data_IF_186082065758
#
_entry.id   IF_186082065758
#
_cell.length_a   1.000
_cell.length_b   1.000
_cell.length_c   1.000
_cell.angle_alpha   90.00
_cell.angle_beta   90.00
_cell.angle_gamma   90.00
#
_symmetry.space_group_name_H-M   'P 1'
#
loop_
_entity.id
_entity.type
_entity.pdbx_description
1 polymer ?
#
# COMPACT_ATOMS: atom_id res chain seq x y z
N UNK A 1 9.21 17.74 -59.30
CA UNK A 1 7.66 17.51 -59.45
C UNK A 1 8.15 17.24 -61.41
N UNK A 2 7.04 16.28 -61.75
CA UNK A 2 7.07 16.16 -63.16
C UNK A 2 6.44 16.74 -64.15
N UNK A 3 6.63 17.53 -65.18
CA UNK A 3 5.69 18.57 -66.10
C UNK A 3 4.84 17.38 -66.85
N UNK A 4 3.85 18.29 -66.81
CA UNK A 4 2.66 17.66 -67.77
C UNK A 4 2.91 18.51 -69.10
N UNK A 5 2.62 17.54 -70.29
CA UNK A 5 2.60 18.34 -71.64
C UNK A 5 1.07 19.03 -71.50
N UNK A 6 1.61 19.87 -72.34
CA UNK A 6 0.19 20.77 -72.43
C UNK A 6 -1.13 19.93 -73.35
N UNK A 7 -0.82 19.25 -74.11
CA UNK A 7 -1.95 18.43 -74.55
C UNK A 7 -2.57 16.97 -73.83
N UNK A 8 -1.51 16.29 -72.70
CA UNK A 8 -1.91 15.70 -71.57
C UNK A 8 -2.97 16.11 -70.77
N UNK A 9 -2.22 17.05 -70.36
CA UNK A 9 -2.96 17.88 -69.40
C UNK A 9 -4.75 18.38 -69.51
N UNK A 10 -4.76 18.81 -70.94
CA UNK A 10 -6.27 19.33 -71.42
C UNK A 10 -6.86 18.01 -71.87
N UNK A 11 -6.48 16.70 -72.06
CA UNK A 11 -7.14 15.63 -72.10
C UNK A 11 -7.22 15.32 -71.27
N UNK A 12 -6.52 14.92 -69.99
CA UNK A 12 -6.97 14.79 -68.70
C UNK A 12 -8.52 15.68 -67.85
N UNK A 13 -8.36 17.08 -68.25
CA UNK A 13 -9.28 17.87 -68.02
C UNK A 13 -10.40 17.27 -68.66
N UNK A 14 -10.42 17.69 -69.84
CA UNK A 14 -11.86 17.10 -70.53
C UNK A 14 -12.07 15.38 -69.81
N UNK A 15 -11.88 14.66 -69.90
CA UNK A 15 -11.91 13.30 -69.08
C UNK A 15 -12.64 13.49 -68.18
N UNK A 16 -12.24 14.46 -67.06
CA UNK A 16 -13.09 14.79 -65.34
C UNK A 16 -14.08 15.77 -66.08
N UNK A 17 -13.83 16.80 -66.52
CA UNK A 17 -15.18 17.45 -66.73
C UNK A 17 -15.99 16.37 -67.45
N UNK A 18 -16.30 15.77 -68.26
CA UNK A 18 -17.34 14.32 -68.93
C UNK A 18 -17.64 13.26 -67.59
N UNK A 19 -16.97 13.31 -66.69
CA UNK A 19 -17.40 12.49 -65.78
C UNK A 19 -17.57 12.90 -64.70
N UNK A 20 -17.91 14.68 -64.28
CA UNK A 20 -18.03 15.29 -63.04
C UNK A 20 -19.73 15.41 -62.47
N UNK A 21 -20.44 15.08 -63.29
CA UNK A 21 -22.50 14.64 -63.18
C UNK A 21 -22.39 13.77 -62.99
N UNK A 22 -21.68 12.94 -63.29
CA UNK A 22 -21.69 10.83 -62.93
C UNK A 22 -21.27 10.60 -61.63
N UNK A 23 -20.15 11.52 -60.96
CA UNK A 23 -19.68 10.96 -59.44
C UNK A 23 -20.70 12.72 -58.88
N UNK A 24 -21.39 13.29 -59.50
CA UNK A 24 -22.08 13.84 -58.17
C UNK A 24 -23.08 13.50 -57.92
N UNK A 25 -23.37 12.30 -59.13
CA UNK A 25 -24.55 11.84 -59.09
C UNK A 25 -24.86 10.59 -57.88
N UNK A 26 -23.26 10.23 -57.90
CA UNK A 26 -23.15 8.98 -56.92
C UNK A 26 -22.77 9.31 -55.15
N UNK A 27 -22.38 10.59 -55.41
CA UNK A 27 -22.40 11.85 -53.91
C UNK A 27 -21.21 11.66 -53.28
N UNK A 28 -19.81 11.30 -54.15
CA UNK A 28 -19.05 11.59 -54.49
C UNK A 28 -18.26 13.22 -54.80
N UNK A 29 -17.22 13.53 -53.96
CA UNK A 29 -16.62 14.75 -54.36
C UNK A 29 -15.88 14.68 -55.57
N UNK A 30 -15.97 15.18 -56.73
CA UNK A 30 -15.52 14.77 -58.17
C UNK A 30 -13.72 15.33 -57.79
N UNK A 31 -14.02 17.01 -56.72
CA UNK A 31 -12.25 17.38 -56.75
C UNK A 31 -11.06 16.68 -56.16
N UNK A 32 -11.68 15.81 -55.21
CA UNK A 32 -10.78 15.05 -54.64
C UNK A 32 -10.50 13.48 -55.17
N UNK A 33 -11.64 12.96 -56.37
CA UNK A 33 -11.45 12.27 -57.17
C UNK A 33 -10.33 12.54 -57.99
N UNK A 34 -10.58 13.77 -58.57
CA UNK A 34 -9.76 13.80 -59.95
C UNK A 34 -8.30 14.24 -59.45
N UNK A 35 -7.85 14.50 -58.26
CA UNK A 35 -7.00 15.15 -57.19
C UNK A 35 -5.99 13.82 -57.05
N UNK A 36 -6.78 12.23 -56.77
CA UNK A 36 -6.36 11.70 -56.39
C UNK A 36 -5.71 10.76 -57.54
N UNK A 37 -6.65 10.91 -58.71
CA UNK A 37 -6.23 10.32 -60.21
C UNK A 37 -4.76 11.10 -60.62
N UNK A 38 -4.73 12.09 -60.40
CA UNK A 38 -3.60 13.27 -61.04
C UNK A 38 -2.65 12.24 -59.88
N UNK A 39 -2.20 12.47 -58.80
CA UNK A 39 -1.68 11.82 -58.16
C UNK A 39 -0.84 10.52 -58.14
N UNK A 40 -2.00 9.59 -58.81
CA UNK A 40 -1.73 8.21 -58.97
C UNK A 40 -1.17 8.61 -60.44
N UNK A 41 -1.44 9.22 -61.55
CA UNK A 41 -0.52 9.27 -62.62
C UNK A 41 0.44 10.05 -62.61
N UNK A 42 0.56 10.89 -61.50
CA UNK A 42 2.05 10.96 -61.75
C UNK A 42 2.83 10.54 -60.52
N UNK A 43 2.48 9.48 -60.00
CA UNK A 43 3.18 8.10 -59.38
C UNK A 43 4.32 7.32 -59.89
N UNK A 44 2.88 6.95 -61.20
CA UNK A 44 3.75 5.83 -61.74
C UNK A 44 4.46 6.29 -63.05
N UNK A 45 4.52 7.70 -63.33
CA UNK A 45 5.46 8.45 -64.30
C UNK A 45 6.63 8.57 -63.69
N UNK A 46 6.53 8.96 -62.43
CA UNK A 46 7.66 8.87 -61.39
C UNK A 46 8.52 7.39 -61.34
N UNK A 47 7.57 6.61 -61.26
CA UNK A 47 7.90 5.23 -61.19
C UNK A 47 8.92 4.46 -62.52
N UNK A 48 8.54 5.12 -63.48
CA UNK A 48 8.85 4.94 -64.49
C UNK A 48 9.92 5.71 -65.08
N UNK A 49 10.73 6.57 -64.68
CA UNK A 49 11.77 7.71 -64.49
C UNK A 49 11.26 8.46 -65.11
N UNK A 50 10.36 8.54 -65.72
CA UNK A 50 9.66 9.86 -66.98
C UNK A 50 10.12 11.53 -66.28
N UNK A 51 10.11 12.36 -67.70
CA UNK A 51 10.91 13.30 -66.97
C UNK A 51 9.78 14.77 -67.62
N UNK A 52 8.52 13.98 -68.39
CA UNK A 52 7.75 14.49 -68.87
C UNK A 52 6.35 13.59 -69.22
N UNK A 53 5.08 14.05 -68.68
CA UNK A 53 3.64 12.82 -68.78
C UNK A 53 3.20 13.36 -70.92
N UNK A 54 3.33 12.56 -71.24
CA UNK A 54 3.07 12.30 -72.57
C UNK A 54 1.22 11.77 -72.49
N UNK A 55 0.43 12.82 -73.47
CA UNK A 55 -0.94 12.07 -74.11
C UNK A 55 -1.06 10.81 -73.72
N UNK A 56 -0.21 9.97 -74.47
CA UNK A 56 -0.23 8.34 -74.56
C UNK A 56 -0.67 7.31 -73.12
N UNK A 57 0.77 8.30 -72.25
CA UNK A 57 -0.08 7.66 -70.63
C UNK A 57 -1.03 7.94 -70.16
N UNK A 58 -1.59 9.23 -70.26
CA UNK A 58 -2.46 9.43 -69.74
C UNK A 58 -4.26 8.94 -70.15
N UNK A 59 -3.97 8.89 -71.89
CA UNK A 59 -5.23 7.45 -72.55
C UNK A 59 -5.24 6.46 -71.62
N UNK A 60 -3.78 5.86 -71.85
CA UNK A 60 -3.87 4.13 -70.97
C UNK A 60 -4.35 3.76 -69.59
N UNK A 61 -4.12 4.76 -68.49
CA UNK A 61 -4.77 5.41 -67.49
C UNK A 61 -5.58 5.80 -67.37
N UNK A 62 -6.32 6.47 -67.78
CA UNK A 62 -7.80 6.48 -67.94
C UNK A 62 -8.58 5.86 -68.22
N UNK A 63 -7.66 4.59 -69.21
CA UNK A 63 -8.78 3.40 -69.46
C UNK A 63 -8.93 2.57 -68.98
N UNK A 64 -7.64 2.33 -68.28
CA UNK A 64 -7.95 1.31 -67.16
C UNK A 64 -8.37 1.78 -65.70
N UNK A 65 -8.48 3.01 -65.36
CA UNK A 65 -9.77 3.66 -64.31
C UNK A 65 -11.23 3.35 -64.68
N UNK A 66 -11.37 3.52 -66.63
CA UNK A 66 -12.55 3.25 -66.95
C UNK A 66 -13.36 1.79 -66.97
N UNK A 67 -12.26 1.13 -66.81
CA UNK A 67 -12.35 -0.14 -66.80
C UNK A 67 -12.64 -0.89 -65.55
N UNK A 68 -12.46 -0.15 -64.65
CA UNK A 68 -13.00 -0.98 -63.47
C UNK A 68 -13.79 -0.17 -62.59
N UNK A 69 -14.72 0.67 -63.46
CA UNK A 69 -15.74 1.38 -62.74
C UNK A 69 -16.74 0.50 -63.38
N UNK A 70 -17.95 -0.49 -62.18
CA UNK A 70 -18.96 -1.28 -62.66
C UNK A 70 -19.92 -0.36 -63.57
N UNK A 71 -20.45 -1.12 -64.44
CA UNK A 71 -21.75 -1.15 -64.70
C UNK A 71 -22.70 -2.16 -64.11
N UNK A 72 -23.80 -1.53 -63.28
CA UNK A 72 -24.83 -2.41 -63.35
C UNK A 72 -24.85 -3.71 -62.65
N UNK A 73 -24.49 -4.19 -61.36
CA UNK A 73 -24.48 -5.03 -60.68
C UNK A 73 -26.37 -5.51 -59.81
N UNK A 74 -26.78 -6.18 -60.89
CA UNK A 74 -27.98 -6.99 -60.00
C UNK A 74 -27.77 -7.72 -59.22
N UNK A 75 -27.93 -8.04 -58.02
CA UNK A 75 -27.66 -8.87 -56.93
C UNK A 75 -27.27 -10.51 -56.92
N UNK A 76 -26.05 -10.95 -57.40
CA UNK A 76 -25.75 -12.22 -57.16
C UNK A 76 -24.55 -12.24 -56.14
N UNK A 77 -24.28 -13.62 -55.14
CA UNK A 77 -23.87 -13.58 -53.89
C UNK A 77 -22.65 -13.83 -54.25
N UNK A 78 -21.40 -13.07 -53.30
CA UNK A 78 -20.17 -12.92 -53.32
C UNK A 78 -19.06 -14.03 -53.32
N UNK A 79 -18.53 -14.64 -53.97
CA UNK A 79 -17.42 -15.52 -54.26
C UNK A 79 -16.99 -14.90 -52.58
N UNK A 80 -16.85 -16.18 -51.83
CA UNK A 80 -15.85 -16.18 -50.27
C UNK A 80 -14.38 -15.04 -50.85
N UNK A 81 -14.71 -14.00 -50.15
CA UNK A 81 -13.09 -13.20 -50.15
C UNK A 81 -11.93 -14.63 -49.47
N UNK A 82 -10.93 -14.24 -50.20
CA UNK A 82 -10.04 -15.32 -49.29
C UNK A 82 -9.39 -13.87 -48.36
N UNK A 83 -9.88 -14.39 -47.13
CA UNK A 83 -9.43 -14.12 -45.72
C UNK A 83 -7.90 -13.91 -45.79
N UNK A 84 -7.46 -12.34 -45.24
CA UNK A 84 -6.14 -12.37 -45.03
C UNK A 84 -6.07 -13.39 -44.38
N UNK A 85 -4.25 -14.24 -44.17
CA UNK A 85 -3.90 -14.92 -43.48
C UNK A 85 -3.58 -14.21 -42.09
N UNK A 86 -4.93 -14.78 -41.12
CA UNK A 86 -4.67 -14.64 -39.85
C UNK A 86 -3.39 -14.86 -39.26
N UNK A 87 -2.96 -13.24 -38.98
CA UNK A 87 -1.54 -12.89 -38.46
C UNK A 87 -1.69 -14.15 -36.93
N UNK A 88 -1.17 -14.78 -37.04
CA UNK A 88 -1.02 -16.02 -35.82
C UNK A 88 -0.94 -15.34 -34.54
N UNK A 89 -2.56 -15.57 -34.11
CA UNK A 89 -2.62 -14.43 -32.45
C UNK A 89 -2.39 -15.48 -31.28
N UNK A 90 -1.72 -16.17 -31.59
CA UNK A 90 -1.35 -17.15 -30.58
C UNK A 90 -0.86 -16.36 -29.10
N UNK A 91 0.34 -15.72 -29.68
CA UNK A 91 1.29 -14.69 -28.62
C UNK A 91 0.35 -13.73 -28.50
N UNK A 92 -0.79 -13.20 -28.86
CA UNK A 92 -1.43 -11.89 -28.40
C UNK A 92 -2.54 -11.81 -27.41
N UNK A 93 -3.10 -13.38 -27.67
CA UNK A 93 -3.88 -14.02 -26.62
C UNK A 93 -3.45 -14.29 -25.29
N UNK A 94 -2.34 -15.11 -25.34
CA UNK A 94 -1.31 -15.30 -23.90
C UNK A 94 -0.97 -13.85 -22.94
N UNK A 95 -0.66 -13.35 -24.07
CA UNK A 95 -0.11 -11.64 -23.18
C UNK A 95 -1.10 -11.34 -22.11
N UNK A 96 -2.46 -10.87 -22.79
CA UNK A 96 -3.43 -10.32 -21.98
C UNK A 96 -3.88 -11.65 -20.97
N UNK A 97 -3.87 -12.81 -21.16
CA UNK A 97 -4.33 -13.63 -19.76
C UNK A 97 -3.03 -13.63 -19.21
N UNK A 98 -1.89 -13.30 -19.16
CA UNK A 98 -0.93 -13.30 -18.15
C UNK A 98 -1.01 -12.12 -17.83
N UNK A 99 -1.35 -11.09 -18.10
CA UNK A 99 -1.48 -9.50 -17.41
C UNK A 99 -2.25 -9.89 -16.38
N UNK A 100 -3.58 -10.30 -16.94
CA UNK A 100 -4.76 -10.71 -16.19
C UNK A 100 -4.65 -11.49 -14.74
N UNK A 101 -3.63 -12.56 -15.02
CA UNK A 101 -3.28 -13.13 -14.22
C UNK A 101 -2.48 -12.55 -13.09
N UNK A 102 -1.65 -11.76 -13.60
CA UNK A 102 -0.63 -11.08 -12.68
C UNK A 102 -1.16 -10.09 -11.66
N UNK A 103 -2.47 -9.16 -12.33
CA UNK A 103 -3.92 -8.74 -11.31
C UNK A 103 -4.10 -9.41 -10.45
N UNK A 104 -4.71 -10.10 -11.13
CA UNK A 104 -5.10 -11.27 -9.73
C UNK A 104 -4.32 -11.64 -8.69
N UNK A 105 -3.04 -11.79 -8.85
CA UNK A 105 -1.77 -12.14 -8.28
C UNK A 105 -1.30 -11.02 -7.10
N UNK A 106 -1.29 -9.74 -8.01
CA UNK A 106 -0.67 -8.66 -6.99
C UNK A 106 -1.83 -7.67 -6.35
N UNK A 107 -3.00 -7.58 -7.48
CA UNK A 107 -4.54 -6.85 -6.84
C UNK A 107 -5.09 -7.76 -5.93
N UNK A 108 -5.07 -8.58 -5.65
CA UNK A 108 -6.13 -9.70 -5.04
C UNK A 108 -5.17 -10.89 -3.80
N UNK A 109 -4.86 -11.63 -4.54
CA UNK A 109 -4.10 -12.87 -4.06
C UNK A 109 -2.61 -12.31 -2.92
N UNK A 110 -2.05 -11.51 -3.26
CA UNK A 110 -1.17 -11.46 -2.27
C UNK A 110 -1.59 -10.59 -1.32
N UNK A 111 -2.21 -9.38 -1.47
CA UNK A 111 -2.51 -8.65 -0.36
C UNK A 111 -3.96 -8.99 0.26
N UNK A 112 -4.66 -10.08 0.12
CA UNK A 112 -5.30 -11.41 0.86
C UNK A 112 -4.97 -11.95 1.38
N UNK A 113 -4.22 -12.73 1.03
CA UNK A 113 -2.74 -13.45 1.86
C UNK A 113 -2.08 -12.95 2.88
N UNK A 114 -1.35 -11.67 2.99
CA UNK A 114 -0.71 -10.81 3.58
C UNK A 114 -1.54 -10.45 4.75
N UNK A 115 -3.02 -9.82 4.24
CA UNK A 115 -3.83 -9.55 5.44
C UNK A 115 -4.03 -10.91 6.25
N UNK A 116 -4.37 -11.87 5.74
CA UNK A 116 -4.64 -13.32 6.46
C UNK A 116 -3.54 -13.42 7.16
N UNK A 117 -2.15 -13.59 6.43
CA UNK A 117 -1.02 -13.62 7.52
C UNK A 117 -0.57 -12.80 8.73
N UNK A 118 -1.18 -11.37 8.50
CA UNK A 118 -1.29 -10.73 9.83
C UNK A 118 -2.29 -10.86 10.33
N UNK A 119 -3.02 -11.23 10.20
CA UNK A 119 -4.36 -11.40 11.38
C UNK A 119 -3.68 -12.48 12.08
N UNK A 120 -2.76 -13.66 11.46
CA UNK A 120 -2.68 -14.31 12.34
C UNK A 120 -1.42 -14.38 12.83
N UNK A 121 -0.43 -13.90 12.12
CA UNK A 121 0.98 -13.83 12.72
C UNK A 121 0.93 -12.49 13.36
N UNK A 122 0.73 -11.24 13.13
CA UNK A 122 1.11 -9.88 13.91
C UNK A 122 2.37 -9.55 13.51
N UNK A 123 3.04 -10.09 11.93
CA UNK A 123 4.42 -10.23 11.99
C UNK A 123 4.91 -8.81 11.71
N UNK A 124 4.16 -7.92 10.79
CA UNK A 124 4.06 -6.52 10.46
C UNK A 124 3.94 -5.57 12.19
N UNK A 125 3.37 -6.05 12.53
CA UNK A 125 2.91 -5.01 14.13
C UNK A 125 4.52 -5.63 15.15
N UNK A 126 5.07 -6.46 14.67
CA UNK A 126 6.63 -6.79 16.07
C UNK A 126 7.83 -5.83 15.20
N UNK A 127 7.85 -6.21 13.17
CA UNK A 127 9.08 -5.78 13.14
C UNK A 127 8.79 -4.35 12.40
N UNK A 128 7.87 -4.00 12.03
CA UNK A 128 7.94 -2.46 11.59
C UNK A 128 6.98 -1.55 12.39
N UNK A 129 5.61 -1.88 11.89
CA UNK A 129 4.55 -0.82 12.60
C UNK A 129 3.60 -1.87 12.31
N UNK A 130 2.47 -1.39 13.39
CA UNK A 130 1.23 -2.48 13.72
C UNK A 130 -0.24 -1.58 12.78
N UNK A 131 0.14 -2.40 11.36
CA UNK A 131 -1.18 -2.36 10.33
C UNK A 131 -1.96 -2.34 10.22
N UNK A 132 -2.92 -3.08 11.74
CA UNK A 132 -4.60 -3.41 11.77
C UNK A 132 -4.66 -3.14 13.46
N UNK A 133 -4.15 -1.60 14.06
CA UNK A 133 -4.59 -1.35 14.99
C UNK A 133 -5.72 -1.60 15.74
N UNK A 134 -6.89 -1.73 14.74
CA UNK A 134 -8.66 -1.62 15.15
C UNK A 134 -8.84 -2.63 13.84
N UNK A 135 -9.80 -2.66 14.07
CA UNK A 135 -10.79 -4.06 13.35
C UNK A 135 -11.72 -3.41 11.97
N UNK A 136 -11.28 -1.33 12.30
CA UNK A 136 -11.96 -0.89 11.16
C UNK A 136 -10.57 -0.92 10.02
N UNK A 137 -9.53 -1.01 10.69
CA UNK A 137 -8.13 -1.17 9.48
C UNK A 137 -8.18 -2.08 9.03
N UNK A 138 -8.11 -3.22 9.69
CA UNK A 138 -8.71 -5.15 8.86
C UNK A 138 -9.97 -4.79 7.83
N UNK A 139 -11.12 -4.02 7.75
CA UNK A 139 -12.33 -3.82 7.21
C UNK A 139 -11.68 -3.00 5.59
N UNK A 140 -10.95 -2.19 5.84
CA UNK A 140 -10.17 -1.33 4.74
C UNK A 140 -9.12 -2.25 3.73
N UNK A 141 -8.53 -2.81 4.58
CA UNK A 141 -7.49 -3.48 3.97
C UNK A 141 -8.21 -4.62 3.31
N UNK A 142 -9.12 -5.43 3.95
CA UNK A 142 -10.04 -6.28 3.28
C UNK A 142 -11.08 -5.68 2.23
N UNK A 143 -11.08 -4.60 1.72
CA UNK A 143 -12.02 -4.09 0.96
C UNK A 143 -11.00 -3.82 -0.05
N UNK A 144 -9.69 -3.62 -0.08
CA UNK A 144 -8.97 -3.75 -1.46
C UNK A 144 -8.34 -4.96 -2.16
N UNK A 145 -8.41 -5.86 -1.78
CA UNK A 145 -8.40 -7.20 -2.58
C UNK A 145 -10.25 -7.40 -3.24
N UNK A 146 -10.89 -7.51 -2.26
CA UNK A 146 -12.43 -7.35 -2.89
C UNK A 146 -12.45 -6.37 -4.02
N UNK A 147 -12.33 -5.12 -3.69
CA UNK A 147 -12.86 -4.06 -4.69
C UNK A 147 -12.17 -4.33 -6.08
N UNK A 148 -10.34 -4.99 -6.22
CA UNK A 148 -9.74 -5.36 -7.02
C UNK A 148 -10.36 -6.42 -7.62
N UNK A 149 -10.65 -7.21 -7.23
CA UNK A 149 -11.48 -8.59 -7.77
C UNK A 149 -13.10 -8.27 -8.55
N UNK A 150 -13.60 -7.52 -7.89
CA UNK A 150 -14.66 -6.79 -8.50
C UNK A 150 -14.18 -5.66 -9.63
N UNK A 151 -13.48 -4.91 -9.69
CA UNK A 151 -13.15 -4.39 -10.65
C UNK A 151 -12.71 -5.13 -11.88
N UNK A 152 -11.96 -6.22 -11.56
CA UNK A 152 -11.48 -7.16 -12.73
C UNK A 152 -12.26 -7.95 -12.83
N UNK A 153 -13.91 -7.94 -12.63
CA UNK A 153 -14.61 -9.16 -13.22
C UNK A 153 -15.79 -8.19 -14.29
N UNK A 154 -16.03 -6.96 -13.58
CA UNK A 154 -16.76 -5.64 -14.09
C UNK A 154 -15.76 -5.58 -15.26
N UNK A 155 -14.74 -5.09 -15.55
CA UNK A 155 -14.02 -4.84 -16.61
C UNK A 155 -13.98 -5.41 -17.70
N UNK A 156 -14.62 -7.29 -17.66
CA UNK A 156 -15.00 -7.92 -18.73
C UNK A 156 -16.42 -7.95 -18.81
N UNK A 157 -17.28 -7.80 -18.28
CA UNK A 157 -18.47 -7.21 -18.61
C UNK A 157 -18.69 -6.13 -19.37
N UNK A 158 -19.34 -6.24 -20.95
CA UNK A 158 -19.29 -5.00 -21.79
C UNK A 158 -20.53 -4.24 -21.00
N UNK A 159 -21.46 -4.43 -19.80
CA UNK A 159 -22.43 -3.67 -19.85
C UNK A 159 -22.06 -2.45 -18.85
N UNK A 160 -21.69 -1.46 -19.61
CA UNK A 160 -20.83 -0.24 -18.74
C UNK A 160 -21.78 0.60 -17.86
N UNK A 161 -23.59 0.26 -18.37
CA UNK A 161 -24.38 1.11 -17.75
C UNK A 161 -25.00 0.48 -16.37
N UNK A 162 -25.06 -0.78 -16.23
CA UNK A 162 -25.22 -1.54 -15.17
C UNK A 162 -24.95 -0.82 -13.53
N UNK A 163 -25.58 -1.51 -12.87
CA UNK A 163 -25.29 -1.25 -11.39
C UNK A 163 -23.75 -1.41 -11.07
N UNK A 164 -23.76 -2.79 -10.98
CA UNK A 164 -22.52 -3.46 -10.56
C UNK A 164 -21.26 -2.36 -11.01
N UNK A 165 -21.36 -1.95 -12.55
CA UNK A 165 -19.97 -1.74 -12.99
C UNK A 165 -19.73 -0.14 -12.06
N UNK A 166 -20.52 0.22 -11.81
CA UNK A 166 -20.77 1.92 -11.15
C UNK A 166 -20.19 1.47 -9.43
N UNK A 167 -20.96 0.36 -9.15
CA UNK A 167 -20.29 0.10 -7.24
C UNK A 167 -18.84 -0.40 -7.79
N UNK A 168 -18.42 -1.60 -8.72
CA UNK A 168 -16.99 -1.86 -8.81
C UNK A 168 -16.12 -0.33 -8.90
N UNK A 169 -16.42 0.78 -10.02
CA UNK A 169 -15.71 2.22 -9.86
C UNK A 169 -15.79 2.65 -8.63
N UNK A 170 -16.50 2.98 -7.57
CA UNK A 170 -16.57 3.43 -6.52
C UNK A 170 -15.47 2.46 -5.82
N UNK A 171 -15.72 1.06 -5.25
CA UNK A 171 -14.98 0.64 -4.45
C UNK A 171 -13.68 0.26 -5.25
N UNK A 172 -13.43 0.61 -6.30
CA UNK A 172 -12.10 0.96 -6.71
C UNK A 172 -11.30 1.93 -6.90
N UNK A 173 -12.11 3.02 -6.44
CA UNK A 173 -11.41 3.99 -6.00
C UNK A 173 -11.38 4.16 -4.70
N UNK A 174 -11.78 3.82 -3.77
CA UNK A 174 -11.59 3.65 -2.63
C UNK A 174 -10.30 2.40 -2.32
N UNK A 175 -10.51 1.40 -2.80
CA UNK A 175 -9.07 0.92 -2.76
C UNK A 175 -7.71 1.15 -3.07
N UNK A 176 -7.88 2.59 -4.21
CA UNK A 176 -6.77 3.39 -4.15
C UNK A 176 -6.27 4.35 -3.21
N UNK A 177 -7.14 4.53 -2.29
CA UNK A 177 -6.90 5.55 -1.04
C UNK A 177 -6.51 4.44 0.24
N UNK A 178 -6.82 3.21 0.18
CA UNK A 178 -6.30 2.77 1.16
C UNK A 178 -4.91 2.19 0.86
N UNK A 179 -4.94 1.63 -0.30
CA UNK A 179 -3.57 1.03 -0.53
C UNK A 179 -2.10 2.51 -0.91
N UNK A 180 -3.20 3.63 -1.66
CA UNK A 180 -1.88 4.69 -1.16
C UNK A 180 -1.43 4.70 0.19
N UNK A 181 -2.28 4.87 0.95
CA UNK A 181 -2.04 5.29 2.76
C UNK A 181 -1.04 4.60 3.41
N UNK A 182 -1.05 3.06 2.85
CA UNK A 182 -0.16 1.72 3.35
C UNK A 182 0.81 1.60 2.04
N UNK A 183 0.77 2.36 1.17
CA UNK A 183 1.51 2.87 -0.13
C UNK A 183 3.28 3.60 0.25
N UNK A 184 2.68 4.78 1.06
CA UNK A 184 3.59 5.50 1.67
C UNK A 184 4.16 5.18 2.51
N UNK A 185 3.46 4.35 3.80
CA UNK A 185 3.85 3.99 4.92
C UNK A 185 5.02 2.70 4.49
N UNK A 186 5.08 2.20 3.92
CA UNK A 186 5.92 1.16 3.53
C UNK A 186 6.56 2.08 3.00
N UNK A 187 6.83 2.81 2.25
CA UNK A 187 8.06 3.58 1.08
C UNK A 187 8.92 3.31 1.10
N UNK A 188 9.44 3.95 2.24
CA UNK A 188 11.03 3.71 3.58
C UNK A 188 11.48 2.69 3.58
N UNK A 189 10.38 1.18 3.57
CA UNK A 189 11.31 0.00 3.91
C UNK A 189 11.06 -0.71 2.47
N UNK A 190 10.80 0.10 1.47
CA UNK A 190 10.38 -0.97 0.11
C UNK A 190 11.81 -0.88 -0.62
N UNK A 191 12.60 -0.18 -0.44
CA UNK A 191 14.10 -0.66 -0.75
C UNK A 191 14.75 -1.58 -0.34
N UNK A 192 14.58 -1.63 0.65
CA UNK A 192 14.94 -3.22 1.79
C UNK A 192 13.89 -4.57 1.61
N UNK A 193 12.98 -4.18 1.46
CA UNK A 193 11.85 -5.01 1.28
C UNK A 193 12.10 -5.58 -0.78
N UNK A 194 12.41 -5.24 -1.40
CA UNK A 194 12.82 -5.50 -2.74
C UNK A 194 14.35 -6.22 -2.71
N UNK A 195 15.02 -5.88 -2.02
CA UNK A 195 16.40 -6.45 -1.90
C UNK A 195 15.92 -7.68 -0.87
N UNK A 196 14.84 -7.97 0.18
CA UNK A 196 14.52 -9.13 0.88
C UNK A 196 13.97 -10.31 -0.13
N UNK A 197 13.40 -9.90 -0.77
CA UNK A 197 12.48 -10.31 -1.94
C UNK A 197 13.27 -11.17 -3.04
N UNK A 198 14.42 -10.59 -3.60
CA UNK A 198 15.35 -11.21 -3.98
C UNK A 198 16.25 -12.32 -3.81
N UNK A 199 16.41 -12.13 -2.33
CA UNK A 199 17.48 -12.61 -1.57
C UNK A 199 16.75 -13.97 -0.81
N UNK A 200 15.70 -13.32 0.13
CA UNK A 200 14.98 -14.50 1.05
C UNK A 200 13.44 -14.82 0.32
N UNK A 201 13.14 -14.26 -0.22
CA UNK A 201 11.47 -14.12 -0.48
C UNK A 201 10.56 -13.66 0.09
N UNK A 202 10.87 -13.30 1.58
CA UNK A 202 10.13 -12.93 2.44
C UNK A 202 10.00 -11.10 1.81
N UNK A 203 10.28 -10.33 1.95
CA UNK A 203 10.61 -9.13 1.11
C UNK A 203 9.06 -8.95 0.20
N UNK A 204 7.77 -9.96 -0.33
CA UNK A 204 6.66 -9.68 -0.80
C UNK A 204 5.72 -9.12 0.40
N UNK A 205 6.10 -9.19 1.59
CA UNK A 205 4.79 -8.68 2.57
C UNK A 205 4.77 -7.06 2.95
N UNK A 206 5.98 -6.60 2.98
CA UNK A 206 5.67 -5.26 2.49
C UNK A 206 5.74 -4.63 1.71
N UNK A 207 6.24 -5.39 0.16
CA UNK A 207 5.63 -4.87 -0.95
C UNK A 207 3.91 -4.90 -1.39
N UNK A 208 3.30 -5.78 -0.71
CA UNK A 208 2.20 -5.87 -1.27
C UNK A 208 1.20 -4.80 -1.46
N UNK A 209 1.37 -3.50 -0.22
CA UNK A 209 0.64 -2.44 -0.45
C UNK A 209 0.85 -1.64 -1.58
N UNK A 210 2.35 -1.81 -1.79
CA UNK A 210 2.63 -1.37 -3.40
C UNK A 210 1.92 -1.58 -4.34
N UNK A 211 2.07 -3.18 -4.38
CA UNK A 211 1.75 -3.63 -5.55
C UNK A 211 0.28 -3.88 -5.89
N UNK A 212 -0.75 -3.74 -4.71
CA UNK A 212 -1.79 -3.33 -4.41
C UNK A 212 -2.63 -2.26 -5.04
N UNK A 213 -2.13 -1.13 -4.97
CA UNK A 213 -2.05 0.33 -4.93
C UNK A 213 -1.73 0.58 -6.44
N UNK A 214 -0.69 0.14 -7.11
CA UNK A 214 -0.17 -0.36 -8.76
C UNK A 214 -1.32 -1.17 -9.30
N UNK A 215 -1.52 -2.08 -8.43
CA UNK A 215 -3.02 -2.94 -9.49
C UNK A 215 -4.30 -2.34 -9.86
N UNK A 216 -4.82 -1.68 -8.53
CA UNK A 216 -5.69 -0.49 -8.39
C UNK A 216 -5.88 0.41 -9.06
N UNK A 217 -4.62 1.00 -9.83
CA UNK A 217 -4.84 2.49 -10.62
C UNK A 217 -4.60 1.68 -11.71
N UNK A 218 -4.41 0.38 -12.13
CA UNK A 218 -4.38 -0.52 -13.47
C UNK A 218 -5.69 -0.40 -14.01
N UNK A 219 -6.67 -1.05 -12.85
CA UNK A 219 -7.55 -1.35 -12.94
C UNK A 219 -8.32 -0.16 -13.10
N UNK A 220 -8.23 0.82 -12.04
CA UNK A 220 -9.03 1.92 -12.26
C UNK A 220 -8.71 2.72 -13.58
N UNK A 221 -7.91 2.52 -14.58
CA UNK A 221 -7.65 3.25 -16.25
C UNK A 221 -8.58 1.75 -17.03
N UNK A 222 -8.11 0.68 -16.48
CA UNK A 222 -9.20 -0.33 -17.21
C UNK A 222 -10.81 -0.12 -17.55
N UNK A 223 -11.24 0.34 -16.14
CA UNK A 223 -12.44 0.45 -15.97
C UNK A 223 -12.85 2.01 -16.82
N UNK A 224 -11.50 2.53 -16.24
CA UNK A 224 -12.10 4.34 -17.08
C UNK A 224 -12.08 4.58 -18.70
N UNK A 225 -11.58 3.87 -19.42
CA UNK A 225 -10.88 3.58 -21.08
C UNK A 225 -11.34 2.21 -21.55
N UNK A 226 -12.44 2.27 -22.23
CA UNK A 226 -12.57 1.14 -23.18
C UNK A 226 -11.37 0.77 -24.29
N UNK A 227 -10.63 0.06 -23.98
CA UNK A 227 -9.56 -0.34 -25.06
C UNK A 227 -8.20 -0.12 -24.25
N UNK A 228 -7.93 0.30 -23.18
CA UNK A 228 -6.31 0.66 -22.57
C UNK A 228 -5.43 -0.60 -23.11
N UNK A 229 -4.96 -1.03 -23.99
CA UNK A 229 -4.27 -2.47 -24.07
C UNK A 229 -3.12 -2.61 -24.44
N UNK A 230 -2.23 -1.77 -23.98
CA UNK A 230 -0.85 -1.27 -23.61
C UNK A 230 -0.19 -1.13 -22.16
N UNK A 231 1.32 -1.07 -22.03
CA UNK A 231 1.69 -2.03 -21.15
C UNK A 231 2.27 -1.48 -19.70
N UNK A 232 1.94 -2.19 -18.54
CA UNK A 232 2.51 -1.97 -17.26
C UNK A 232 3.09 -1.11 -16.84
N UNK A 233 3.80 0.27 -17.96
CA UNK A 233 4.56 1.47 -17.07
C UNK A 233 3.96 2.85 -17.49
N UNK A 234 2.91 3.48 -16.87
CA UNK A 234 3.04 4.84 -16.53
C UNK A 234 1.55 5.45 -17.33
N UNK A 235 0.89 6.59 -16.69
CA UNK A 235 -0.24 6.47 -16.36
C UNK A 235 -0.77 7.97 -17.83
N UNK A 236 0.47 8.12 -18.38
CA UNK A 236 1.01 9.83 -19.50
C UNK A 236 0.42 9.41 -20.78
N UNK A 237 -0.11 8.34 -21.27
CA UNK A 237 -0.38 7.89 -22.52
C UNK A 237 -1.77 8.21 -22.52
N UNK A 238 -2.21 9.49 -24.04
CA UNK A 238 -3.41 9.99 -24.73
C UNK A 238 -3.99 8.53 -24.40
N UNK A 239 -5.30 8.27 -23.65
CA UNK A 239 -5.83 7.71 -23.68
C UNK A 239 -7.07 7.90 -25.31
N UNK A 240 -6.84 6.84 -26.21
CA UNK A 240 -7.60 7.10 -27.46
C UNK A 240 -8.89 6.88 -27.54
N UNK A 241 -9.46 6.43 -26.03
CA UNK A 241 -10.57 5.59 -26.21
C UNK A 241 -11.56 6.50 -25.44
N UNK A 242 -12.93 6.21 -26.05
CA UNK A 242 -13.90 6.77 -25.23
C UNK A 242 -14.13 6.50 -24.06
N UNK A 243 -14.11 7.99 -22.79
CA UNK A 243 -14.66 7.82 -21.65
C UNK A 243 -15.22 6.93 -20.55
N UNK A 244 -15.90 5.99 -19.96
CA UNK A 244 -16.70 5.08 -19.79
C UNK A 244 -17.43 6.14 -18.49
N UNK A 245 -18.86 6.07 -18.22
CA UNK A 245 -19.21 6.35 -16.80
C UNK A 245 -18.60 6.03 -15.76
N UNK A 246 -17.61 7.05 -15.32
CA UNK A 246 -16.79 6.03 -13.83
C UNK A 246 -16.67 7.18 -12.76
N UNK A 247 -17.42 6.93 -11.64
CA UNK A 247 -17.29 8.34 -10.47
C UNK A 247 -15.90 8.59 -10.59
N UNK A 248 -15.33 10.17 -10.48
CA UNK A 248 -14.17 10.33 -10.42
C UNK A 248 -12.73 9.77 -9.02
N UNK A 249 -12.13 9.51 -9.27
CA UNK A 249 -11.19 8.46 -8.65
C UNK A 249 -10.65 9.40 -7.60
N UNK A 250 -10.47 10.41 -7.36
CA UNK A 250 -10.46 11.70 -6.11
C UNK A 250 -11.73 11.26 -5.18
N UNK A 251 -12.87 11.35 -5.80
CA UNK A 251 -13.94 11.72 -4.73
C UNK A 251 -13.98 10.11 -4.32
N UNK A 252 -13.84 9.24 -4.31
CA UNK A 252 -13.74 7.98 -3.13
C UNK A 252 -12.40 7.50 -2.41
N UNK A 253 -10.77 8.19 -3.61
CA UNK A 253 -10.22 7.39 -2.98
C UNK A 253 -9.25 8.59 -1.76
N UNK A 254 -9.69 9.93 -1.80
CA UNK A 254 -9.33 10.84 -0.99
C UNK A 254 -10.24 10.99 0.47
N UNK A 255 -11.37 10.90 0.04
CA UNK A 255 -12.23 10.68 1.63
C UNK A 255 -11.37 8.59 2.63
N UNK A 256 -10.81 7.96 1.53
CA UNK A 256 -10.73 7.04 2.08
C UNK A 256 -9.32 6.52 3.19
N UNK A 257 -8.32 7.79 2.43
CA UNK A 257 -7.20 8.15 2.47
C UNK A 257 -7.19 8.77 3.99
N UNK A 258 -7.96 10.09 3.72
CA UNK A 258 -8.07 11.05 5.20
C UNK A 258 -8.51 10.13 5.92
N UNK A 259 -9.89 9.22 5.86
CA UNK A 259 -10.65 8.28 6.83
C UNK A 259 -9.17 7.52 7.46
N UNK A 260 -7.88 6.77 6.99
CA UNK A 260 -7.07 6.31 7.69
C UNK A 260 -5.98 7.27 8.53
N UNK A 261 -6.24 8.73 7.81
CA UNK A 261 -5.32 9.42 8.29
C UNK A 261 -5.99 10.24 9.70
N UNK A 262 -7.03 10.33 9.92
CA UNK A 262 -8.09 10.24 10.83
C UNK A 262 -7.84 9.58 12.40
N UNK A 263 -7.88 8.34 11.46
CA UNK A 263 -7.89 6.43 12.74
C UNK A 263 -6.08 6.95 12.90
N UNK A 264 -5.39 7.06 12.07
CA UNK A 264 -4.00 7.66 13.20
C UNK A 264 -3.80 8.45 14.10
N UNK A 265 -4.68 9.59 14.41
CA UNK A 265 -4.50 10.41 15.01
C UNK A 265 -4.22 9.46 16.77
N UNK A 266 -5.01 8.74 17.07
CA UNK A 266 -4.85 8.46 18.35
C UNK A 266 -3.30 8.44 18.69
N UNK A 267 -2.39 7.40 17.54
CA UNK A 267 -1.08 7.38 17.85
C UNK A 267 -0.28 8.34 17.54
N UNK A 268 -0.54 8.82 17.15
CA UNK A 268 0.03 10.75 17.24
C UNK A 268 0.04 11.44 18.46
N UNK A 269 -0.90 11.47 18.73
CA UNK A 269 -1.24 11.71 20.02
C UNK A 269 -0.57 11.65 20.97
N UNK A 270 -0.15 9.96 21.14
CA UNK A 270 0.52 9.27 21.82
C UNK A 270 1.85 9.92 22.16
N UNK A 271 2.71 9.76 20.50
CA UNK A 271 3.85 9.96 20.11
C UNK A 271 4.42 11.58 20.49
N UNK A 272 3.32 12.27 20.20
CA UNK A 272 3.99 14.01 21.16
C UNK A 272 3.46 13.59 22.56
N UNK A 273 2.38 13.28 22.88
CA UNK A 273 1.43 13.36 24.37
C UNK A 273 2.58 12.72 25.16
N UNK A 274 3.36 11.66 24.71
CA UNK A 274 4.49 10.90 25.93
C UNK A 274 6.04 12.00 26.49
N UNK A 275 6.36 12.66 25.33
CA UNK A 275 7.59 13.26 25.45
C UNK A 275 6.82 15.01 26.43
N UNK A 276 6.17 15.43 25.66
CA UNK A 276 5.60 16.72 26.18
C UNK A 276 4.74 16.06 27.85
N UNK A 277 4.55 14.81 28.07
CA UNK A 277 3.98 14.74 29.53
C UNK A 277 5.12 14.69 30.26
N UNK A 278 6.37 14.93 29.83
CA UNK A 278 7.83 14.65 30.62
C UNK A 278 8.38 16.00 30.56
N UNK A 279 7.72 17.44 30.02
CA UNK A 279 8.06 18.53 29.81
C UNK A 279 8.48 19.09 31.68
N UNK A 280 9.47 20.11 32.07
CA UNK A 280 9.62 21.10 32.87
C UNK A 280 8.53 21.81 33.47
N UNK A 281 7.75 22.34 32.10
CA UNK A 281 6.81 22.86 32.09
C UNK A 281 5.37 22.49 32.76
N UNK A 282 5.00 23.14 33.75
CA UNK A 282 3.93 22.35 34.40
C UNK A 282 2.64 22.52 33.57
N UNK A 283 2.18 23.20 32.46
CA UNK A 283 0.95 23.93 31.58
C UNK A 283 1.27 23.13 30.45
N UNK A 284 2.22 22.79 29.92
CA UNK A 284 2.92 21.74 29.06
C UNK A 284 2.49 20.57 29.25
N UNK A 285 3.00 20.30 30.08
CA UNK A 285 2.22 18.65 31.02
C UNK A 285 0.95 18.43 31.00
N UNK A 286 0.73 19.53 31.94
CA UNK A 286 -1.00 19.51 31.97
C UNK A 286 -1.68 19.29 30.79
N UNK A 287 -1.15 19.87 29.96
CA UNK A 287 -2.29 19.54 28.38
C UNK A 287 -1.74 18.35 28.02
N UNK A 288 -0.57 17.86 27.77
CA UNK A 288 0.10 16.55 27.65
C UNK A 288 -0.83 15.39 27.94
N UNK A 289 -0.81 15.25 29.58
CA UNK A 289 -1.69 14.44 30.08
C UNK A 289 -3.32 14.73 30.15
N UNK A 290 -3.81 15.42 29.76
CA UNK A 290 -5.38 15.73 29.27
C UNK A 290 -4.99 15.20 27.83
N UNK A 291 -4.53 15.71 26.62
CA UNK A 291 -4.42 15.26 25.25
C UNK A 291 -4.63 13.74 25.44
N UNK A 292 -3.50 13.05 25.84
CA UNK A 292 -3.19 10.94 26.62
C UNK A 292 -4.57 10.97 27.10
N UNK A 293 -5.19 11.44 27.70
CA UNK A 293 -6.46 10.82 28.51
C UNK A 293 -7.84 11.22 27.74
N UNK A 294 -7.68 12.02 26.88
CA UNK A 294 -8.53 11.98 25.77
C UNK A 294 -8.84 11.41 24.35
N UNK A 295 -7.74 11.85 23.34
CA UNK A 295 -7.20 11.08 22.02
C UNK A 295 -6.63 9.46 22.34
N UNK A 296 -5.33 10.11 23.46
CA UNK A 296 -4.78 8.34 23.53
C UNK A 296 -5.13 7.59 23.70
N UNK A 297 -4.74 6.00 23.49
CA UNK A 297 -5.18 4.68 24.00
C UNK A 297 -4.14 4.07 24.82
N UNK A 298 -5.07 3.89 25.76
CA UNK A 298 -4.11 2.85 26.80
C UNK A 298 -3.32 2.15 26.67
N UNK A 299 -3.96 0.87 25.52
CA UNK A 299 -3.12 -0.03 25.53
C UNK A 299 -2.18 0.15 24.55
N UNK A 300 -2.03 1.30 23.36
CA UNK A 300 -1.26 1.54 22.63
C UNK A 300 0.13 2.24 23.48
N UNK A 301 -0.12 3.13 24.63
CA UNK A 301 0.22 3.71 25.41
C UNK A 301 1.32 2.81 26.16
N UNK A 302 0.58 1.58 26.90
CA UNK A 302 1.63 0.24 27.28
C UNK A 302 2.20 0.11 26.55
N UNK A 303 1.57 -0.33 25.24
CA UNK A 303 2.09 -1.34 24.58
C UNK A 303 3.96 -0.98 24.12
N UNK A 304 3.97 0.91 23.60
CA UNK A 304 4.98 1.74 24.01
C UNK A 304 6.14 1.01 25.30
N UNK A 305 5.40 1.25 26.35
CA UNK A 305 6.40 1.02 27.56
C UNK A 305 7.17 -0.31 27.24
N UNK A 306 6.53 -1.43 27.00
CA UNK A 306 7.52 -2.45 26.66
C UNK A 306 8.30 -2.85 25.38
N UNK A 307 7.93 -2.24 24.96
CA UNK A 307 9.12 -2.34 23.01
C UNK A 307 10.29 -1.57 23.32
N UNK A 308 11.20 -2.13 22.90
CA UNK A 308 12.41 -1.27 23.34
C UNK A 308 13.05 -0.63 21.95
N UNK A 309 12.22 -1.03 21.16
CA UNK A 309 12.94 -0.88 19.56
C UNK A 309 11.59 0.56 19.12
N UNK A 310 12.35 1.81 18.70
CA UNK A 310 11.59 2.40 17.50
C UNK A 310 10.61 1.87 16.42
N UNK A 311 9.57 2.51 16.21
CA UNK A 311 8.89 1.77 15.02
C UNK A 311 9.69 2.71 13.97
N UNK A 312 9.54 2.28 12.59
CA UNK A 312 10.14 2.88 11.22
C UNK A 312 8.59 3.52 10.90
N UNK A 313 7.91 4.11 11.25
CA UNK A 313 6.74 4.66 10.65
C UNK A 313 7.02 5.98 10.26
N UNK A 314 6.06 5.86 9.02
CA UNK A 314 6.42 7.30 8.23
C UNK A 314 5.99 8.33 9.10
N UNK A 315 5.44 7.90 10.12
CA UNK A 315 4.43 9.45 10.82
C UNK A 315 5.52 9.79 12.42
N UNK A 316 6.36 8.57 12.32
CA UNK A 316 7.43 8.53 13.31
C UNK A 316 8.48 9.74 12.70
N UNK A 317 9.07 9.28 11.60
CA UNK A 317 9.86 9.84 10.46
C UNK A 317 9.48 11.43 10.57
N UNK A 318 8.41 11.61 9.87
CA UNK A 318 7.65 12.88 10.06
C UNK A 318 7.48 13.76 10.91
N UNK A 319 6.94 13.20 12.42
CA UNK A 319 7.24 13.65 13.44
C UNK A 319 8.78 14.12 13.62
N UNK A 320 9.18 13.42 14.14
CA UNK A 320 10.57 13.60 13.94
C UNK A 320 11.46 14.88 13.73
N UNK A 321 11.23 14.62 11.98
CA UNK A 321 11.74 15.30 11.25
C UNK A 321 11.20 17.04 11.29
N UNK A 322 9.66 17.31 11.46
CA UNK A 322 9.28 18.04 12.08
C UNK A 322 9.18 18.64 13.18
N UNK A 323 9.31 18.08 14.37
CA UNK A 323 9.40 18.42 15.44
C UNK A 323 10.31 18.13 16.26
N UNK A 324 11.01 17.63 16.11
CA UNK A 324 12.50 16.85 16.67
C UNK A 324 11.91 15.84 17.98
N UNK A 325 10.70 15.68 18.01
CA UNK A 325 10.72 14.21 19.00
C UNK A 325 10.45 12.64 18.78
N UNK A 326 11.57 12.30 19.69
CA UNK A 326 11.80 10.87 19.36
C UNK A 326 11.45 10.51 21.03
N UNK A 327 10.21 9.89 21.07
CA UNK A 327 10.16 9.60 22.16
C UNK A 327 10.49 8.35 22.69
N UNK A 328 11.30 8.17 23.59
CA UNK A 328 12.16 6.81 24.40
C UNK A 328 11.14 6.05 25.09
N UNK A 329 11.33 5.15 25.42
CA UNK A 329 10.93 4.05 26.35
C UNK A 329 10.36 4.59 27.85
N UNK A 330 11.52 5.02 28.15
CA UNK A 330 11.44 5.65 29.36
C UNK A 330 10.76 6.78 29.50
N UNK A 331 10.53 7.54 28.11
CA UNK A 331 9.17 8.64 28.42
C UNK A 331 7.76 7.94 28.21
N UNK A 332 7.61 7.13 27.62
CA UNK A 332 6.62 6.60 27.57
C UNK A 332 6.31 5.92 29.00
N UNK A 333 7.17 5.34 29.71
CA UNK A 333 7.00 4.72 30.68
C UNK A 333 6.42 6.00 31.85
N UNK A 334 6.52 6.70 31.97
CA UNK A 334 6.77 7.93 32.72
C UNK A 334 5.33 8.80 32.43
N UNK A 335 4.93 8.62 30.91
CA UNK A 335 3.89 9.83 30.69
C UNK A 335 2.66 8.39 31.40
N UNK A 336 2.88 6.69 30.74
CA UNK A 336 2.01 6.09 31.31
C UNK A 336 1.36 6.27 32.93
N UNK A 337 2.46 6.25 33.90
CA UNK A 337 2.32 6.52 35.24
C UNK A 337 1.76 8.00 35.37
N UNK A 338 1.57 9.15 34.70
CA UNK A 338 1.08 10.61 35.00
C UNK A 338 -0.17 10.15 34.18
N UNK A 339 -0.56 10.09 33.19
CA UNK A 339 -1.80 9.66 32.71
C UNK A 339 -2.57 8.45 33.62
N UNK A 340 -2.22 7.45 34.08
CA UNK A 340 -3.02 6.22 34.84
C UNK A 340 -2.66 5.89 36.36
N UNK A 341 -1.74 6.63 36.67
CA UNK A 341 -1.58 6.74 38.37
C UNK A 341 -0.99 5.30 38.46
N UNK A 342 -0.92 4.37 37.98
CA UNK A 342 -0.32 2.98 38.10
C UNK A 342 0.92 2.68 37.12
N UNK A 343 1.92 2.11 37.69
CA UNK A 343 3.30 1.85 37.04
C UNK A 343 2.89 0.65 35.55
N UNK A 344 3.58 1.02 34.96
CA UNK A 344 3.71 0.59 33.65
C UNK A 344 3.94 -1.50 33.96
N UNK A 345 4.56 -1.67 34.65
CA UNK A 345 5.10 -2.68 35.32
C UNK A 345 4.04 -3.54 36.31
N UNK A 346 2.89 -2.96 36.64
CA UNK A 346 1.67 -3.81 37.51
C UNK A 346 0.69 -4.18 36.78
N UNK A 347 0.86 -3.69 35.37
CA UNK A 347 0.14 -4.60 34.66
C UNK A 347 0.60 -5.26 33.78
N UNK A 348 0.38 -6.32 33.51
CA UNK A 348 0.81 -7.17 32.22
C UNK A 348 1.13 -6.80 30.98
N UNK A 349 2.34 -7.19 30.14
CA UNK A 349 2.36 -6.94 28.60
C UNK A 349 1.08 -6.76 27.66
N UNK A 350 0.80 -6.09 27.08
CA UNK A 350 -0.39 -6.31 26.03
C UNK A 350 0.08 -7.58 25.53
N UNK A 351 -0.75 -8.69 25.18
CA UNK A 351 0.05 -10.11 24.22
C UNK A 351 0.04 -9.95 22.93
N UNK A 352 1.02 -10.23 22.32
CA UNK A 352 1.36 -10.12 21.28
C UNK A 352 0.84 -11.63 20.45
N UNK A 353 -0.57 -11.73 19.94
CA UNK A 353 -1.07 -13.04 19.11
C UNK A 353 0.34 -13.11 17.78
N UNK A 354 0.44 -14.34 17.91
CA UNK A 354 1.23 -15.06 16.54
C UNK A 354 -0.09 -16.43 16.61
N UNK A 355 0.41 -16.79 15.11
CA UNK A 355 -0.09 -17.65 14.26
C UNK A 355 -1.01 -18.70 14.82
N UNK A 356 -0.82 -19.18 16.31
CA UNK A 356 -1.56 -20.38 16.68
C UNK A 356 -2.13 -19.34 17.84
N UNK A 357 -2.48 -18.10 18.28
CA UNK A 357 -2.59 -17.76 19.99
C UNK A 357 -1.26 -18.04 20.74
N UNK A 358 -0.17 -18.50 19.90
CA UNK A 358 1.25 -18.49 20.85
C UNK A 358 1.96 -17.09 20.60
N UNK A 359 2.73 -16.67 21.57
CA UNK A 359 3.57 -15.08 21.61
C UNK A 359 4.60 -15.49 20.41
N UNK A 360 4.97 -14.79 19.35
CA UNK A 360 5.79 -15.36 18.55
C UNK A 360 7.26 -14.27 18.98
N UNK A 361 7.12 -13.19 19.41
CA UNK A 361 8.26 -12.91 20.42
C UNK A 361 7.45 -12.86 21.66
N UNK A 362 7.74 -14.02 22.65
CA UNK A 362 7.78 -14.12 24.18
C UNK A 362 7.96 -13.24 24.82
N UNK A 363 7.75 -12.38 25.05
CA UNK A 363 7.67 -10.86 25.89
C UNK A 363 8.07 -11.82 26.97
N UNK A 364 7.72 -13.10 27.39
CA UNK A 364 7.79 -14.29 28.46
C UNK A 364 9.31 -14.88 28.38
N UNK A 365 10.02 -15.21 26.95
CA UNK A 365 11.09 -15.88 27.38
C UNK A 365 12.41 -14.41 27.10
N UNK A 366 12.14 -13.62 26.95
CA UNK A 366 13.42 -12.70 26.76
C UNK A 366 13.22 -11.21 27.44
N UNK A 367 13.87 -11.16 28.48
CA UNK A 367 13.87 -10.32 29.66
C UNK A 367 14.89 -8.85 29.20
N UNK A 368 14.26 -8.30 28.82
CA UNK A 368 15.34 -6.96 27.98
C UNK A 368 15.87 -6.33 29.37
N UNK A 369 15.26 -6.25 30.49
CA UNK A 369 16.11 -6.03 31.91
C UNK A 369 17.03 -6.59 32.27
N UNK A 370 17.34 -8.18 32.15
CA UNK A 370 18.30 -9.06 32.62
C UNK A 370 19.69 -8.11 32.58
N UNK A 371 19.80 -7.91 33.98
CA UNK A 371 21.57 -7.63 34.50
C UNK A 371 20.99 -6.35 34.55
N UNK A 372 20.02 -5.44 34.79
CA UNK A 372 19.77 -3.76 34.80
C UNK A 372 19.26 -3.75 36.18
N UNK A 373 19.39 -2.53 36.49
CA UNK A 373 19.01 -2.02 38.10
C UNK A 373 17.79 -1.66 38.06
N UNK A 374 16.63 -1.85 37.15
CA UNK A 374 15.28 -1.02 36.70
C UNK A 374 14.60 -2.98 37.65
N UNK A 375 13.34 -2.61 38.07
CA UNK A 375 12.64 -3.66 38.06
C UNK A 375 11.23 -3.43 37.04
N UNK A 376 11.71 -4.31 36.20
CA UNK A 376 10.95 -4.86 34.60
C UNK A 376 9.66 -4.97 34.96
N UNK A 377 8.94 -5.49 34.19
CA UNK A 377 7.66 -6.19 33.31
C UNK A 377 7.77 -7.26 34.59
N UNK A 378 6.26 -8.16 34.98
CA UNK A 378 6.12 -9.56 35.82
C UNK A 378 6.46 -10.66 34.63
N UNK A 379 7.32 -11.49 34.72
CA UNK A 379 7.67 -12.32 34.40
C UNK A 379 6.96 -13.93 34.23
N UNK A 380 6.25 -14.51 33.65
CA UNK A 380 5.76 -15.81 34.07
C UNK A 380 6.40 -16.97 34.53
N UNK A 381 6.04 -17.21 35.26
CA UNK A 381 6.07 -18.43 36.20
C UNK A 381 7.46 -18.28 37.23
N UNK A 382 7.72 -16.71 37.39
CA UNK A 382 8.51 -15.79 38.34
C UNK A 382 7.31 -15.08 39.82
N UNK A 383 7.34 -15.54 40.88
CA UNK A 383 6.21 -15.19 41.69
C UNK A 383 7.01 -14.80 43.28
N UNK A 384 6.98 -13.51 43.74
CA UNK A 384 7.00 -13.69 45.04
C UNK A 384 5.89 -14.94 45.98
N UNK A 385 6.48 -15.93 46.19
CA UNK A 385 5.59 -16.75 47.56
C UNK A 385 5.46 -16.13 48.70
N UNK A 386 6.36 -15.58 49.35
CA UNK A 386 6.05 -14.96 50.57
C UNK A 386 6.60 -13.29 50.53
N UNK A 387 5.73 -12.49 51.34
CA UNK A 387 6.22 -11.06 51.96
C UNK A 387 6.00 -10.90 53.29
N UNK A 388 7.49 -11.04 54.41
CA UNK A 388 6.82 -11.06 55.70
C UNK A 388 7.71 -9.55 56.19
N UNK A 389 7.20 -8.61 56.43
CA UNK A 389 7.89 -7.52 57.30
C UNK A 389 7.54 -7.44 58.79
N UNK A 390 8.40 -7.41 59.97
CA UNK A 390 8.47 -7.66 61.47
C UNK A 390 9.58 -6.19 61.41
N UNK A 391 8.94 -5.72 62.62
CA UNK A 391 9.58 -4.52 63.41
C UNK A 391 9.16 -4.45 64.88
N UNK A 392 10.63 -3.73 65.16
CA UNK A 392 10.48 -3.19 66.65
C UNK A 392 10.93 -2.19 67.04
N UNK A 393 10.31 -1.23 67.69
CA UNK A 393 10.64 0.20 67.88
C UNK A 393 10.58 0.34 69.78
N UNK A 394 11.80 0.69 69.65
CA UNK A 394 12.37 1.11 71.26
C UNK A 394 11.82 2.74 71.50
N UNK A 395 11.22 2.74 71.66
CA UNK A 395 10.86 4.33 72.27
C UNK A 395 11.63 5.16 73.36
N UNK A 396 12.59 4.59 73.88
CA UNK A 396 13.85 5.10 74.89
C UNK A 396 14.45 5.60 74.21
N UNK A 397 15.22 4.60 73.08
CA UNK A 397 16.32 5.19 72.26
C UNK A 397 15.99 6.21 70.69
N UNK A 398 14.76 6.02 70.66
CA UNK A 398 13.61 6.60 69.47
C UNK A 398 14.18 5.32 67.74
N UNK A 399 14.88 4.57 68.55
CA UNK A 399 15.08 3.63 67.24
C UNK A 399 13.92 2.58 66.77
N UNK A 400 14.22 2.28 65.23
CA UNK A 400 13.21 1.67 65.37
C UNK A 400 13.93 0.47 63.78
N UNK A 401 13.75 -0.54 63.92
CA UNK A 401 14.49 -2.07 63.53
C UNK A 401 13.46 -2.65 62.48
N UNK A 402 13.68 -2.98 60.69
CA UNK A 402 12.93 -3.22 60.37
C UNK A 402 13.38 -4.39 59.09
N UNK A 403 12.98 -5.57 59.99
CA UNK A 403 13.24 -6.89 58.79
C UNK A 403 11.85 -7.35 57.89
N UNK A 404 12.64 -7.26 56.84
CA UNK A 404 11.56 -7.37 55.82
C UNK A 404 12.06 -9.00 55.11
N UNK A 405 11.69 -10.02 54.88
CA UNK A 405 11.91 -11.69 54.37
C UNK A 405 10.78 -11.36 53.21
N UNK A 406 12.00 -11.54 51.73
CA UNK A 406 10.92 -11.91 50.40
C UNK A 406 11.43 -13.43 50.24
N UNK A 407 10.16 -14.21 49.70
CA UNK A 407 10.75 -15.38 49.42
C UNK A 407 10.17 -15.30 47.59
N UNK A 408 11.24 -15.62 46.84
CA UNK A 408 10.94 -15.60 45.10
C UNK A 408 10.93 -16.92 44.94
N UNK A 409 9.80 -17.85 44.09
CA UNK A 409 9.52 -19.10 43.65
C UNK A 409 9.72 -18.58 42.37
N UNK A 410 11.28 -19.35 41.41
CA UNK A 410 10.82 -19.33 39.94
C UNK A 410 10.25 -21.19 39.72
N UNK A 411 9.07 -21.11 39.10
CA UNK A 411 8.54 -22.25 38.25
C UNK A 411 8.75 -22.62 36.76
N UNK A 412 9.67 -21.72 36.32
CA UNK A 412 10.09 -21.52 34.60
C UNK A 412 11.04 -22.68 34.63
N UNK A 413 11.45 -23.15 33.61
CA UNK A 413 12.56 -24.00 33.17
C UNK A 413 13.53 -23.43 32.77
N UNK A 414 13.88 -21.79 33.13
CA UNK A 414 14.78 -21.39 32.85
C UNK A 414 15.33 -20.66 34.23
N UNK A 415 16.59 -20.55 33.98
CA UNK A 415 16.98 -19.36 35.25
C UNK A 415 16.27 -18.07 35.04
N UNK A 416 15.55 -17.50 36.10
CA UNK A 416 15.28 -15.77 36.22
C UNK A 416 15.34 -15.05 37.13
N UNK A 417 15.53 -13.54 36.84
CA UNK A 417 16.60 -12.58 38.05
C UNK A 417 14.97 -11.98 38.79
N UNK A 418 14.88 -12.38 40.19
CA UNK A 418 13.79 -11.18 40.54
C UNK A 418 14.93 -10.24 41.13
N UNK A 419 13.64 -9.03 40.84
CA UNK A 419 14.60 -7.70 40.93
C UNK A 419 13.31 -7.18 41.71
N UNK A 420 13.89 -6.78 43.01
CA UNK A 420 13.15 -5.66 44.42
C UNK A 420 13.86 -4.26 44.05
N UNK A 421 13.08 -3.24 43.93
CA UNK A 421 13.17 -1.62 44.04
C UNK A 421 12.54 -1.44 45.23
N UNK A 422 13.18 -0.94 46.81
CA UNK A 422 12.47 -0.81 48.43
C UNK A 422 13.22 0.85 48.22
N UNK A 423 12.08 1.49 48.79
CA UNK A 423 12.25 3.15 49.02
C UNK A 423 11.96 2.81 50.63
N UNK A 424 13.50 3.51 51.31
CA UNK A 424 13.49 3.28 52.36
C UNK A 424 12.50 4.72 53.01
N UNK A 425 12.49 4.54 54.49
CA UNK A 425 12.18 6.19 54.92
C UNK A 425 13.10 6.57 55.00
N UNK A 426 12.34 8.57 55.71
CA UNK A 426 13.86 9.10 55.69
C UNK A 426 14.72 8.65 56.57
N UNK A 427 15.81 9.17 56.30
CA UNK A 427 16.53 8.93 57.99
C UNK A 427 17.18 7.49 58.00
N UNK A 428 16.09 6.35 57.42
CA UNK A 428 16.39 5.37 57.56
C UNK A 428 17.83 4.50 56.66
N UNK A 429 18.85 3.44 57.36
CA UNK A 429 19.80 2.98 56.39
C UNK A 429 19.76 1.38 56.75
N UNK A 430 20.49 0.83 55.65
CA UNK A 430 20.55 -0.49 55.71
C UNK A 430 21.57 -1.02 56.68
N UNK A 431 21.32 -1.70 57.55
CA UNK A 431 22.24 -2.45 58.26
C UNK A 431 22.91 -3.54 57.66
N UNK A 432 22.22 -4.76 56.96
CA UNK A 432 22.43 -6.04 56.98
C UNK A 432 21.35 -6.32 55.25
N UNK A 433 22.05 -7.36 54.32
CA UNK A 433 21.33 -8.10 53.71
C UNK A 433 21.63 -8.93 53.75
N UNK A 434 21.11 -10.27 53.22
CA UNK A 434 21.20 -11.55 53.11
C UNK A 434 20.42 -12.15 52.28
N UNK A 435 20.92 -12.75 51.20
CA UNK A 435 19.95 -13.74 49.85
C UNK A 435 20.53 -15.29 50.18
N UNK A 436 19.73 -15.92 49.73
CA UNK A 436 19.83 -17.49 50.37
C UNK A 436 19.07 -18.07 48.51
N UNK A 437 19.57 -18.78 48.08
CA UNK A 437 19.19 -19.74 47.00
C UNK A 437 18.93 -20.82 47.13
N UNK A 438 17.58 -21.34 47.17
CA UNK A 438 17.23 -22.90 47.43
C UNK A 438 17.95 -23.17 49.04
N UNK A 439 17.77 -22.64 50.06
CA UNK A 439 17.94 -22.78 51.19
C UNK A 439 19.73 -22.44 51.72
N UNK A 440 20.96 -22.78 50.54
CA UNK A 440 21.89 -21.94 50.77
C UNK A 440 22.35 -20.84 50.77
N UNK A 441 22.82 -20.33 51.63
CA UNK A 441 23.14 -18.63 52.21
C UNK A 441 24.29 -18.39 50.89
N UNK A 442 24.05 -16.71 50.28
CA UNK A 442 24.99 -16.54 49.40
C UNK A 442 25.19 -14.99 49.73
N UNK A 443 26.43 -14.66 48.79
CA UNK A 443 26.94 -13.08 49.06
C UNK A 443 25.74 -11.99 48.57
N UNK A 444 25.59 -11.27 49.53
CA UNK A 444 24.91 -10.09 48.95
C UNK A 444 25.70 -8.71 49.51
N UNK A 445 25.50 -8.05 48.27
CA UNK A 445 25.69 -6.55 48.66
C UNK A 445 24.91 -5.96 48.61
N UNK A 446 25.33 -4.65 49.41
CA UNK A 446 24.19 -3.27 48.80
C UNK A 446 24.79 -2.51 49.36
N UNK A 447 24.65 -1.00 48.34
CA UNK A 447 25.77 0.23 48.06
C UNK A 447 24.70 1.40 47.98
#
# INVERSE_FOLDING_TARGET
MISWNTEALELFQRHCEDRRDALLATGADPDEVFSDWKALIESHAAANREIEIGPGRVCSELAELACAAPESATPNPLPPVPTPPAAAGGGRRGFSRFRTALLWIFGVGLPFGVLLFELLAGFCGEILFDPIPTWVHAILIALVPVANALALVASRSGNETARPFRIAGILNGLAIGVSAYYALQFAVVTPFAFMALIYFGIGAIPLAPLLAFISALYLRARLAYSGIRRPFLWPVVRATGPRRPIVAWYKTALPAFLLLVLLGIPQMAIQIGAVQANDPDPTVRARAVRLLRTLGDRDLLLRKCYRQGENIDLSFLLLQRAFGFSPTTADAQKAYYRVTGTPYNAVPAPRLKGLRGQDLVDAEWFDAALGGDRVAARIRGLSLAQSRLDGRVDAASGIAYLEWTMEFRNASKTAREARALIELPPGATVSRVTLWINGEPCEAAFG
#
